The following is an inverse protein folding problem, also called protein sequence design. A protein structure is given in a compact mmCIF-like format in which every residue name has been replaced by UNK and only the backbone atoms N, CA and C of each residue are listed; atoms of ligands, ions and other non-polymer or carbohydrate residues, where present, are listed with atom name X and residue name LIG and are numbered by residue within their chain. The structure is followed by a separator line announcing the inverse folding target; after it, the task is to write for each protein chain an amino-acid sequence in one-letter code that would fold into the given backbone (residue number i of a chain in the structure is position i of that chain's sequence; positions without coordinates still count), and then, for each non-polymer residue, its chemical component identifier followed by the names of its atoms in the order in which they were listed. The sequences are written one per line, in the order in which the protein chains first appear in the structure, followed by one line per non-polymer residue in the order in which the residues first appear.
data_IF_203857968320
#
_entry.id   IF_203857968320
#
_cell.length_a   1.000
_cell.length_b   1.000
_cell.length_c   1.000
_cell.angle_alpha   90.00
_cell.angle_beta   90.00
_cell.angle_gamma   90.00
#
_symmetry.space_group_name_H-M   'P 1'
#
loop_
_entity.id
_entity.type
_entity.pdbx_description
1 polymer ?
#
# COMPACT_ATOMS: atom_id res chain seq x y z
N UNK A 1 -39.12 16.25 8.19
CA UNK A 1 -39.56 16.32 9.51
C UNK A 1 -40.15 18.11 9.73
N UNK A 2 -41.46 18.37 9.73
CA UNK A 2 -41.70 19.74 9.04
C UNK A 2 -41.62 20.32 10.60
N UNK A 3 -41.04 21.87 10.65
CA UNK A 3 -41.34 22.40 11.55
C UNK A 3 -42.38 23.68 11.63
N UNK A 4 -43.55 23.33 12.46
CA UNK A 4 -44.82 24.28 12.17
C UNK A 4 -45.12 25.50 12.92
N UNK A 5 -44.79 27.09 12.33
CA UNK A 5 -44.70 27.46 12.75
C UNK A 5 -46.10 28.27 13.82
N UNK A 6 -46.55 28.54 14.64
CA UNK A 6 -47.54 28.61 15.36
C UNK A 6 -47.67 30.03 15.31
N UNK A 7 -48.73 30.90 14.09
CA UNK A 7 -49.28 32.06 15.12
C UNK A 7 -50.09 32.62 15.77
N UNK A 8 -49.23 33.70 16.79
CA UNK A 8 -50.24 33.86 17.89
C UNK A 8 -51.47 35.10 17.49
N UNK A 9 -52.58 34.97 18.04
CA UNK A 9 -53.69 35.47 17.84
C UNK A 9 -53.27 36.50 18.64
N UNK A 10 -53.61 37.94 17.65
CA UNK A 10 -53.77 39.45 18.76
C UNK A 10 -55.08 39.78 18.48
N UNK A 11 -55.28 40.44 19.36
CA UNK A 11 -56.77 40.89 20.31
C UNK A 11 -58.10 41.19 19.14
N UNK A 12 -58.89 41.72 19.64
CA UNK A 12 -60.28 41.25 19.03
C UNK A 12 -60.29 43.30 18.70
N UNK A 13 -60.45 43.40 17.70
CA UNK A 13 -60.48 44.90 16.74
C UNK A 13 -61.79 45.05 17.57
N UNK A 14 -62.10 46.15 18.88
CA UNK A 14 -63.88 46.70 18.54
C UNK A 14 -64.42 47.67 17.62
N UNK A 15 -65.21 47.00 17.06
CA UNK A 15 -66.10 47.99 16.25
C UNK A 15 -66.63 49.20 16.52
N UNK A 16 -66.19 50.23 16.57
CA UNK A 16 -67.20 51.59 16.52
C UNK A 16 -68.26 51.35 15.72
N UNK A 17 -69.73 51.36 16.49
CA UNK A 17 -70.68 51.09 15.53
C UNK A 17 -70.93 53.36 15.27
N UNK A 18 -70.69 53.39 14.20
CA UNK A 18 -71.29 54.51 13.74
C UNK A 18 -72.37 55.04 13.56
N UNK A 19 -72.75 55.70 14.99
CA UNK A 19 -74.41 56.28 14.68
C UNK A 19 -74.59 57.34 13.69
N UNK A 20 -75.25 57.40 12.74
CA UNK A 20 -75.90 57.90 11.70
C UNK A 20 -76.42 59.54 12.47
N UNK A 21 -75.94 60.43 12.37
CA UNK A 21 -76.86 61.79 13.40
C UNK A 21 -77.94 62.17 12.25
N UNK A 22 -79.32 62.25 12.36
CA UNK A 22 -79.89 63.07 11.80
C UNK A 22 -79.60 64.07 11.29
N UNK A 23 -79.62 64.91 9.92
CA UNK A 23 -79.35 65.79 9.73
C UNK A 23 -80.59 66.60 9.91
N UNK A 24 -81.05 67.58 10.57
CA UNK A 24 -82.13 68.55 10.93
C UNK A 24 -82.11 69.84 10.11
N UNK A 25 -82.57 69.82 8.94
CA UNK A 25 -82.35 70.79 8.26
C UNK A 25 -83.35 72.11 8.83
N UNK A 26 -82.76 72.89 9.80
CA UNK A 26 -82.84 74.38 9.86
C UNK A 26 -82.55 75.04 8.59
N UNK A 27 -84.04 75.93 8.41
CA UNK A 27 -84.15 76.50 7.37
C UNK A 27 -83.58 77.78 7.73
N UNK A 28 -82.72 78.42 6.75
CA UNK A 28 -81.63 79.21 7.12
C UNK A 28 -83.03 80.62 5.85
N UNK A 29 -83.76 81.19 6.86
CA UNK A 29 -84.04 82.62 5.62
C UNK A 29 -83.27 83.49 5.35
N UNK A 30 -83.41 83.68 4.25
CA UNK A 30 -82.86 85.09 3.18
C UNK A 30 -83.08 86.01 4.12
N UNK A 31 -81.85 86.35 3.98
CA UNK A 31 -81.18 87.77 5.42
C UNK A 31 -80.57 88.43 3.64
N UNK A 32 -81.17 89.21 2.85
CA UNK A 32 -80.37 90.26 2.01
C UNK A 32 -79.70 90.95 2.36
N UNK A 33 -78.49 90.98 2.45
CA UNK A 33 -77.31 92.25 3.22
C UNK A 33 -76.68 92.55 1.87
N UNK A 34 -77.15 93.67 1.19
CA UNK A 34 -76.79 94.53 -0.01
C UNK A 34 -75.47 94.53 0.00
N UNK A 35 -74.45 93.62 0.04
CA UNK A 35 -73.39 94.07 0.14
C UNK A 35 -72.60 93.97 -1.44
N UNK A 36 -71.64 95.43 -2.26
CA UNK A 36 -71.24 95.32 -3.54
C UNK A 36 -70.49 94.41 -3.64
N UNK A 37 -71.05 93.61 -5.02
CA UNK A 37 -70.54 92.39 -5.67
C UNK A 37 -68.83 92.63 -5.51
N UNK A 38 -68.80 93.49 -5.61
CA UNK A 38 -67.33 93.75 -5.81
C UNK A 38 -66.31 93.34 -4.54
N UNK A 39 -66.96 93.72 -3.47
CA UNK A 39 -66.26 93.12 -2.24
C UNK A 39 -65.98 91.92 -1.78
N UNK A 40 -67.26 91.10 -2.26
CA UNK A 40 -67.36 89.52 -2.14
C UNK A 40 -66.58 88.65 -2.86
N UNK A 41 -66.30 89.23 -3.95
CA UNK A 41 -65.38 88.96 -5.18
C UNK A 41 -63.84 89.30 -4.82
N UNK A 42 -63.24 90.24 -4.35
CA UNK A 42 -62.61 90.91 -3.23
C UNK A 42 -62.06 90.09 -2.36
N UNK A 43 -63.10 89.58 -1.45
CA UNK A 43 -62.96 88.88 0.05
C UNK A 43 -62.21 87.40 -0.61
N UNK A 44 -63.28 86.71 -1.66
CA UNK A 44 -62.62 85.34 -1.95
C UNK A 44 -61.56 84.99 -3.00
N UNK A 45 -61.39 85.80 -3.70
CA UNK A 45 -59.86 86.19 -4.43
C UNK A 45 -58.62 86.43 -3.70
N UNK A 46 -58.70 86.91 -2.47
CA UNK A 46 -57.67 86.80 -1.20
C UNK A 46 -57.76 85.49 -0.19
N UNK A 47 -58.77 85.37 -0.11
CA UNK A 47 -58.59 83.91 0.30
C UNK A 47 -58.71 82.55 -0.70
N UNK A 48 -58.25 82.41 -2.09
CA UNK A 48 -58.00 82.07 -2.82
C UNK A 48 -56.52 82.12 -2.51
N UNK A 49 -55.84 83.22 -3.17
CA UNK A 49 -54.62 83.80 -2.63
C UNK A 49 -53.84 83.14 -1.74
N UNK A 50 -54.53 83.21 -0.39
CA UNK A 50 -54.24 82.32 0.33
C UNK A 50 -54.17 80.88 0.87
N UNK A 51 -55.08 80.29 0.32
CA UNK A 51 -54.75 78.78 -0.15
C UNK A 51 -54.19 78.41 -0.57
N UNK A 52 -53.46 78.97 -2.10
CA UNK A 52 -52.76 78.70 -3.15
C UNK A 52 -51.15 79.11 -2.31
N UNK A 53 -50.96 80.07 -1.42
CA UNK A 53 -49.84 80.19 -0.41
C UNK A 53 -49.53 79.11 0.38
N UNK A 54 -50.78 78.69 1.18
CA UNK A 54 -50.54 77.50 1.94
C UNK A 54 -50.45 76.52 1.10
N UNK A 55 -51.02 76.28 -0.36
CA UNK A 55 -50.68 74.76 -0.64
C UNK A 55 -49.39 74.24 -1.34
N UNK A 56 -48.80 75.94 -1.86
CA UNK A 56 -47.00 75.98 -2.15
C UNK A 56 -46.11 75.48 -1.42
N UNK A 57 -46.54 75.86 -0.10
CA UNK A 57 -45.79 76.14 0.93
C UNK A 57 -45.83 74.74 1.70
N UNK A 58 -46.89 73.71 1.74
CA UNK A 58 -47.24 72.59 2.00
C UNK A 58 -46.45 71.52 1.13
N UNK A 59 -46.47 71.78 -0.77
CA UNK A 59 -45.61 70.82 -1.68
C UNK A 59 -44.24 71.32 -1.50
N UNK A 60 -43.87 72.54 -1.05
CA UNK A 60 -42.53 72.77 -0.79
C UNK A 60 -41.75 72.05 0.71
N UNK A 61 -42.44 71.94 1.61
CA UNK A 61 -42.15 71.42 2.89
C UNK A 61 -42.41 69.57 2.62
N UNK A 62 -43.39 69.12 1.65
CA UNK A 62 -42.92 67.86 1.12
C UNK A 62 -42.24 67.57 0.19
N UNK A 63 -41.83 68.41 -0.47
CA UNK A 63 -40.77 68.07 -1.75
C UNK A 63 -39.17 67.63 -0.93
N UNK A 64 -39.13 68.82 0.11
CA UNK A 64 -38.29 69.15 1.28
C UNK A 64 -37.82 67.43 2.26
N UNK A 65 -39.20 67.24 2.69
CA UNK A 65 -39.19 65.95 3.32
C UNK A 65 -38.70 64.72 2.78
N UNK A 66 -39.58 64.68 1.44
CA UNK A 66 -39.14 63.72 0.47
C UNK A 66 -37.45 63.37 0.03
N UNK A 67 -36.66 64.87 0.03
CA UNK A 67 -35.32 64.86 -0.40
C UNK A 67 -34.66 64.50 0.82
N UNK A 68 -35.02 64.80 1.78
CA UNK A 68 -34.44 64.33 3.04
C UNK A 68 -34.55 62.82 3.16
N UNK A 69 -35.86 62.23 2.98
CA UNK A 69 -35.41 60.86 3.12
C UNK A 69 -35.30 60.07 1.89
N UNK A 70 -35.31 61.14 0.58
CA UNK A 70 -34.31 60.18 -0.14
C UNK A 70 -32.89 59.94 -0.10
N UNK A 71 -32.53 61.17 0.42
CA UNK A 71 -30.88 61.03 0.89
C UNK A 71 -30.09 60.26 2.41
N UNK A 72 -31.38 60.45 3.59
CA UNK A 72 -31.24 59.31 4.52
C UNK A 72 -31.42 57.98 3.89
N UNK A 73 -31.97 57.09 2.99
CA UNK A 73 -32.10 56.39 2.37
C UNK A 73 -30.81 55.69 1.43
N UNK A 74 -30.05 56.75 0.61
CA UNK A 74 -29.10 56.45 -0.23
C UNK A 74 -27.84 55.96 1.13
N UNK A 75 -28.33 57.35 2.14
CA UNK A 75 -27.35 56.79 3.03
C UNK A 75 -27.22 55.44 3.93
N UNK A 76 -28.82 55.40 4.77
CA UNK A 76 -28.70 53.76 5.10
C UNK A 76 -28.05 52.85 3.94
N UNK A 77 -28.37 53.06 2.76
CA UNK A 77 -28.05 51.78 1.89
C UNK A 77 -26.13 51.76 1.83
N UNK A 78 -26.03 52.88 1.34
CA UNK A 78 -24.46 52.60 0.82
C UNK A 78 -23.30 52.18 2.75
N UNK A 79 -24.44 52.91 3.60
CA UNK A 79 -23.93 51.79 4.95
C UNK A 79 -24.39 50.62 5.13
N UNK A 80 -25.16 49.79 4.96
CA UNK A 80 -25.39 49.11 4.44
C UNK A 80 -24.76 47.78 3.69
N UNK A 81 -24.53 48.51 2.43
CA UNK A 81 -23.18 47.94 0.76
C UNK A 81 -21.73 47.46 1.60
N UNK A 82 -21.80 48.90 2.68
CA UNK A 82 -19.97 48.75 2.90
C UNK A 82 -20.07 47.90 4.32
N UNK A 83 -21.30 47.81 5.29
CA UNK A 83 -21.33 46.81 5.94
C UNK A 83 -21.24 45.39 5.77
N UNK A 84 -22.05 44.90 4.47
CA UNK A 84 -21.95 43.97 4.07
C UNK A 84 -20.93 43.38 3.02
N UNK A 85 -19.85 44.32 2.96
CA UNK A 85 -18.85 44.08 1.90
C UNK A 85 -17.47 43.73 2.73
N UNK A 86 -17.71 44.79 4.26
CA UNK A 86 -16.68 44.40 5.11
C UNK A 86 -16.88 42.97 5.73
N UNK A 87 -18.29 42.62 5.66
CA UNK A 87 -18.20 41.72 6.38
C UNK A 87 -18.40 39.96 5.44
N UNK A 88 -18.23 40.31 4.01
CA UNK A 88 -18.08 39.25 3.05
C UNK A 88 -16.71 39.04 2.97
N UNK A 89 -15.91 40.42 2.78
CA UNK A 89 -14.21 40.12 2.89
C UNK A 89 -13.73 39.61 3.91
N UNK A 90 -13.97 39.97 5.52
CA UNK A 90 -13.83 39.10 6.58
C UNK A 90 -14.41 37.42 6.47
N UNK A 91 -15.23 36.99 6.16
CA UNK A 91 -15.78 35.68 5.82
C UNK A 91 -15.02 35.30 4.73
N UNK A 92 -14.30 35.71 3.50
CA UNK A 92 -13.59 35.16 2.52
C UNK A 92 -12.33 35.04 3.34
N UNK A 93 -11.64 35.82 3.97
CA UNK A 93 -10.17 35.61 5.01
C UNK A 93 -10.57 34.27 6.15
N UNK A 94 -11.48 34.07 6.64
CA UNK A 94 -11.54 33.21 7.32
C UNK A 94 -11.66 31.90 7.17
N UNK A 95 -12.88 31.86 5.76
CA UNK A 95 -12.73 30.72 4.63
C UNK A 95 -11.37 30.08 4.35
N UNK A 96 -10.84 31.08 3.43
CA UNK A 96 -9.42 31.35 2.96
C UNK A 96 -8.22 30.55 4.15
N UNK A 97 -8.31 31.32 5.29
CA UNK A 97 -7.62 30.61 6.19
C UNK A 97 -8.15 28.98 6.96
N UNK A 98 -9.01 28.86 7.00
CA UNK A 98 -9.67 27.79 7.71
C UNK A 98 -9.40 27.01 6.20
N UNK A 99 -9.91 26.63 4.95
CA UNK A 99 -9.58 26.19 3.81
C UNK A 99 -8.17 25.48 3.66
N UNK A 100 -7.27 26.61 3.82
CA UNK A 100 -5.53 26.29 3.88
C UNK A 100 -5.11 25.90 4.68
N UNK A 101 -5.38 26.01 5.99
CA UNK A 101 -5.03 24.76 7.41
C UNK A 101 -5.99 23.36 7.29
N UNK A 102 -7.10 23.31 6.63
CA UNK A 102 -7.66 21.62 6.19
C UNK A 102 -6.72 21.18 5.50
N UNK A 103 -6.65 21.82 4.02
CA UNK A 103 -5.77 21.53 3.16
C UNK A 103 -4.57 20.75 3.15
N UNK A 104 -3.89 21.90 4.16
CA UNK A 104 -2.23 21.54 5.09
C UNK A 104 -2.17 20.19 5.79
N UNK A 105 -3.54 20.15 6.50
CA UNK A 105 -3.26 18.95 7.15
C UNK A 105 -3.87 17.60 6.81
N UNK A 106 -4.90 17.92 5.35
CA UNK A 106 -5.16 16.79 4.95
C UNK A 106 -4.00 16.67 3.90
N UNK A 107 -3.33 17.23 3.48
CA UNK A 107 -1.89 17.06 2.82
C UNK A 107 -0.87 16.48 3.38
N UNK A 108 -0.58 16.87 4.30
CA UNK A 108 0.18 16.14 5.20
C UNK A 108 -0.13 14.65 5.79
N UNK A 109 -1.59 14.40 6.62
CA UNK A 109 -1.50 12.86 6.79
C UNK A 109 -1.66 12.06 5.40
N UNK A 110 -1.93 12.38 4.61
CA UNK A 110 -2.03 12.10 3.17
C UNK A 110 -0.58 11.69 2.67
N UNK A 111 0.64 12.51 2.58
CA UNK A 111 1.73 12.37 2.47
C UNK A 111 2.59 11.19 3.57
N UNK A 112 2.04 11.12 5.35
CA UNK A 112 2.35 10.43 5.88
C UNK A 112 2.34 8.92 5.36
N UNK A 113 0.57 8.57 5.25
CA UNK A 113 0.37 7.67 4.79
C UNK A 113 0.97 6.92 3.22
N UNK A 114 0.80 7.59 2.62
CA UNK A 114 1.96 7.37 1.02
C UNK A 114 3.41 6.84 1.95
N UNK A 115 4.17 7.71 2.18
CA UNK A 115 5.42 7.40 2.75
C UNK A 115 5.32 6.32 3.66
N UNK A 116 4.75 6.06 4.50
CA UNK A 116 4.36 4.74 5.09
C UNK A 116 4.43 3.84 4.02
N UNK A 117 3.43 3.71 3.48
CA UNK A 117 3.04 2.57 2.66
C UNK A 117 4.06 2.16 1.46
N UNK A 118 4.91 3.55 1.24
CA UNK A 118 6.36 3.06 0.56
C UNK A 118 7.18 2.56 0.95
N UNK A 119 7.56 2.90 2.83
CA UNK A 119 8.48 2.68 3.43
C UNK A 119 8.55 0.82 3.51
N UNK A 120 7.13 0.25 3.43
CA UNK A 120 6.57 -1.18 4.67
C UNK A 120 7.16 -1.63 2.91
N UNK A 121 6.82 -1.27 1.39
CA UNK A 121 6.88 -1.84 0.22
C UNK A 121 8.54 -2.04 -0.04
N UNK A 122 9.56 -0.82 0.91
CA UNK A 122 10.72 -0.71 0.59
C UNK A 122 11.38 -1.70 1.35
N UNK A 123 11.02 -2.23 2.68
CA UNK A 123 11.29 -3.01 3.46
C UNK A 123 11.15 -4.38 3.37
N UNK A 124 9.72 -4.86 3.12
CA UNK A 124 9.49 -6.16 1.86
C UNK A 124 10.69 -6.66 0.80
N UNK A 125 10.63 -5.55 -0.09
CA UNK A 125 11.72 -5.52 -0.97
C UNK A 125 13.21 -5.86 -0.74
N UNK A 126 13.77 -5.10 0.06
CA UNK A 126 15.05 -5.42 0.94
C UNK A 126 14.91 -6.86 1.52
N UNK A 127 13.95 -7.28 2.07
CA UNK A 127 14.02 -8.80 2.98
C UNK A 127 13.63 -9.68 1.88
N UNK A 128 13.12 -9.47 0.88
CA UNK A 128 12.92 -10.71 -0.63
C UNK A 128 14.47 -10.42 -1.11
N UNK A 129 14.89 -9.50 -1.33
CA UNK A 129 16.24 -9.35 -1.83
C UNK A 129 17.45 -10.29 -0.97
N UNK A 130 17.11 -10.40 -0.07
CA UNK A 130 18.04 -10.91 0.74
C UNK A 130 17.71 -12.31 0.74
N UNK A 131 16.42 -12.99 1.09
CA UNK A 131 16.01 -13.90 0.80
C UNK A 131 16.66 -14.49 -0.85
N UNK A 132 16.16 -14.11 -1.46
CA UNK A 132 16.44 -14.63 -2.62
C UNK A 132 18.18 -14.53 -3.14
N UNK A 133 18.90 -13.90 -1.92
CA UNK A 133 20.51 -13.69 -2.18
C UNK A 133 20.70 -15.11 -1.79
N UNK A 134 20.20 -15.58 -0.29
CA UNK A 134 20.15 -16.76 0.29
C UNK A 134 20.15 -17.84 -0.33
N UNK A 135 18.64 -18.05 -1.37
CA UNK A 135 18.90 -19.28 -2.42
C UNK A 135 19.55 -19.02 -3.31
N UNK A 136 20.00 -18.32 -4.29
CA UNK A 136 20.61 -18.18 -4.73
C UNK A 136 22.02 -18.71 -4.50
N UNK A 137 22.89 -18.59 -3.42
CA UNK A 137 24.11 -19.20 -2.56
C UNK A 137 23.99 -20.64 -2.61
N UNK A 138 22.60 -20.95 -2.09
CA UNK A 138 22.26 -22.57 -1.73
C UNK A 138 22.10 -23.47 -2.77
N UNK A 139 21.49 -22.96 -3.61
CA UNK A 139 21.55 -23.49 -5.31
C UNK A 139 22.53 -23.62 -5.60
N UNK A 140 23.68 -22.56 -5.96
CA UNK A 140 24.94 -22.15 -6.77
C UNK A 140 25.67 -23.35 -5.72
N UNK A 141 25.98 -24.20 -4.54
CA UNK A 141 26.47 -24.34 -3.73
C UNK A 141 26.77 -25.63 -3.92
N UNK A 142 25.22 -26.39 -4.03
CA UNK A 142 24.70 -27.64 -4.66
C UNK A 142 25.25 -28.22 -5.93
N UNK A 143 25.31 -26.98 -6.87
CA UNK A 143 25.37 -27.00 -8.48
C UNK A 143 26.84 -27.38 -8.24
N UNK A 144 27.82 -26.30 -7.60
CA UNK A 144 29.16 -26.52 -7.82
C UNK A 144 29.77 -27.49 -7.58
N UNK A 145 29.40 -27.85 -6.43
CA UNK A 145 29.64 -29.61 -5.71
C UNK A 145 29.28 -30.64 -6.86
N UNK A 146 27.87 -31.00 -7.18
CA UNK A 146 27.49 -31.76 -7.75
C UNK A 146 28.25 -31.53 -9.11
N UNK A 147 28.35 -30.53 -9.54
CA UNK A 147 29.60 -30.35 -10.98
C UNK A 147 31.14 -30.62 -10.84
N UNK A 148 31.85 -30.53 -9.41
CA UNK A 148 32.88 -31.15 -9.32
C UNK A 148 32.85 -32.06 -8.60
N UNK A 149 32.29 -33.36 -8.19
CA UNK A 149 31.94 -34.62 -8.19
C UNK A 149 32.35 -35.40 -9.95
N UNK A 150 31.42 -34.53 -10.78
CA UNK A 150 31.03 -35.34 -12.09
C UNK A 150 32.25 -34.65 -12.41
N UNK A 151 33.20 -33.69 -12.62
CA UNK A 151 34.23 -33.41 -13.01
C UNK A 151 35.80 -34.57 -12.14
N UNK A 152 35.32 -34.86 -10.96
CA UNK A 152 36.27 -35.70 -10.73
C UNK A 152 36.27 -36.86 -10.52
N UNK A 153 35.02 -37.13 -11.00
CA UNK A 153 34.94 -38.75 -11.48
C UNK A 153 35.23 -38.71 -13.15
N UNK A 154 35.03 -38.11 -14.10
CA UNK A 154 36.00 -37.94 -15.31
C UNK A 154 36.75 -37.95 -15.19
N UNK A 155 37.73 -37.55 -14.71
CA UNK A 155 39.10 -37.31 -14.11
C UNK A 155 39.79 -38.71 -14.05
N UNK A 156 39.53 -39.38 -12.87
CA UNK A 156 39.35 -40.34 -11.81
C UNK A 156 39.24 -42.10 -12.76
N UNK A 157 38.25 -41.79 -13.90
CA UNK A 157 37.66 -43.03 -14.47
C UNK A 157 38.68 -42.96 -15.64
N UNK A 158 39.24 -41.49 -16.33
CA UNK A 158 40.14 -41.66 -17.46
C UNK A 158 41.50 -42.15 -17.15
N UNK A 159 42.22 -41.23 -15.59
CA UNK A 159 43.16 -41.82 -14.92
C UNK A 159 43.58 -43.47 -15.02
N UNK A 160 42.31 -43.95 -14.32
CA UNK A 160 42.34 -45.80 -14.44
C UNK A 160 42.45 -46.05 -15.32
N UNK A 161 41.94 -46.09 -16.55
CA UNK A 161 42.67 -46.91 -17.99
C UNK A 161 43.89 -46.43 -18.74
N UNK A 162 44.79 -45.64 -18.02
CA UNK A 162 46.23 -45.27 -18.66
C UNK A 162 47.03 -45.85 -16.85
N UNK A 163 47.14 -45.91 -16.21
CA UNK A 163 47.28 -46.64 -14.65
C UNK A 163 46.61 -48.21 -13.85
N UNK A 164 46.70 -49.46 -14.76
CA UNK A 164 46.21 -50.13 -14.37
C UNK A 164 46.27 -50.45 -12.75
N UNK A 165 47.66 -50.48 -12.24
CA UNK A 165 48.25 -50.47 -11.09
C UNK A 165 47.14 -49.83 -9.89
N UNK A 166 46.48 -48.58 -9.97
CA UNK A 166 45.70 -47.90 -9.29
C UNK A 166 44.76 -48.25 -9.25
N UNK A 167 43.99 -49.38 -10.09
CA UNK A 167 43.13 -50.22 -10.31
C UNK A 167 43.38 -51.05 -9.08
N UNK A 168 44.17 -51.82 -8.75
CA UNK A 168 44.70 -52.82 -7.51
C UNK A 168 45.12 -52.59 -6.58
N UNK A 169 45.42 -51.03 -6.58
CA UNK A 169 45.72 -50.52 -5.14
C UNK A 169 44.41 -50.12 -4.71
N UNK A 170 42.79 -49.87 -4.92
CA UNK A 170 41.68 -49.46 -4.86
C UNK A 170 41.10 -51.19 -4.40
N UNK A 171 41.47 -51.89 -4.90
CA UNK A 171 41.23 -53.28 -4.73
C UNK A 171 41.69 -54.08 -3.36
N UNK A 172 42.54 -53.66 -3.31
CA UNK A 172 43.83 -53.96 -2.16
C UNK A 172 43.06 -53.45 -1.15
N UNK A 173 42.75 -52.02 -1.20
CA UNK A 173 42.69 -50.86 0.01
C UNK A 173 41.37 -51.68 0.24
N UNK A 174 40.06 -51.90 -0.68
CA UNK A 174 38.76 -52.90 -0.16
C UNK A 174 38.75 -53.73 0.58
N UNK A 175 40.08 -54.69 0.16
CA UNK A 175 40.11 -56.04 0.56
C UNK A 175 40.56 -55.84 2.29
N UNK A 176 41.66 -54.87 2.58
CA UNK A 176 42.14 -54.57 3.97
C UNK A 176 40.69 -54.07 4.89
N UNK A 177 39.61 -53.51 4.24
CA UNK A 177 38.79 -52.90 4.79
C UNK A 177 37.82 -53.77 5.42
N UNK A 178 37.79 -54.93 4.90
CA UNK A 178 36.89 -55.91 5.06
C UNK A 178 37.70 -56.89 6.04
N UNK A 179 37.25 -56.35 7.22
CA UNK A 179 38.09 -57.28 8.67
C UNK A 179 37.50 -58.26 8.74
N UNK A 180 36.27 -59.00 8.02
CA UNK A 180 35.58 -60.18 8.49
C UNK A 180 36.18 -61.44 7.71
N UNK A 181 36.05 -62.63 8.54
CA UNK A 181 36.90 -63.62 8.15
C UNK A 181 36.06 -64.54 7.59
N UNK A 182 35.58 -64.16 6.28
CA UNK A 182 34.43 -64.96 5.78
C UNK A 182 34.86 -65.27 4.30
N UNK A 183 34.12 -66.27 3.33
CA UNK A 183 34.41 -66.40 2.01
C UNK A 183 33.90 -65.12 0.74
N UNK A 184 34.88 -64.70 0.62
CA UNK A 184 34.81 -63.07 -0.39
C UNK A 184 34.60 -63.51 -2.22
N UNK A 185 33.34 -63.05 -2.63
CA UNK A 185 32.96 -62.80 -3.99
C UNK A 185 33.44 -61.81 -4.60
N UNK A 186 34.09 -61.64 -5.82
CA UNK A 186 34.54 -60.55 -5.88
C UNK A 186 33.92 -60.19 -7.61
N UNK A 187 33.09 -59.43 -7.54
CA UNK A 187 32.43 -58.95 -8.85
C UNK A 187 33.24 -57.25 -9.40
N UNK A 188 33.53 -58.01 -11.03
CA UNK A 188 34.17 -57.04 -11.14
C UNK A 188 34.12 -56.76 -12.65
N UNK A 189 34.09 -55.55 -13.61
CA UNK A 189 33.60 -55.37 -15.06
C UNK A 189 34.55 -56.27 -15.67
N UNK A 190 33.52 -56.47 -16.87
CA UNK A 190 34.39 -57.20 -18.22
C UNK A 190 35.61 -56.65 -18.38
N UNK A 191 36.32 -55.10 -18.56
CA UNK A 191 37.06 -54.79 -19.01
C UNK A 191 38.02 -54.87 -17.89
N UNK A 192 37.89 -54.98 -16.50
CA UNK A 192 38.79 -54.70 -15.26
C UNK A 192 38.98 -56.32 -14.89
N UNK A 193 38.19 -57.30 -15.20
CA UNK A 193 38.55 -58.39 -15.12
C UNK A 193 40.48 -59.02 -15.47
N UNK A 194 40.92 -58.76 -16.92
CA UNK A 194 41.78 -59.45 -17.75
C UNK A 194 42.77 -58.38 -16.93
N UNK A 195 42.87 -57.51 -16.45
CA UNK A 195 43.98 -56.74 -15.55
C UNK A 195 43.99 -56.97 -14.34
N UNK A 196 42.72 -57.78 -13.31
CA UNK A 196 43.04 -58.06 -12.23
C UNK A 196 43.71 -59.93 -12.02
N UNK A 197 42.58 -60.54 -12.52
CA UNK A 197 43.18 -61.87 -13.04
C UNK A 197 45.10 -62.04 -12.63
N UNK A 198 45.69 -61.10 -13.81
CA UNK A 198 47.22 -61.89 -12.92
C UNK A 198 47.72 -62.18 -11.38
N UNK A 199 46.80 -61.05 -10.51
CA UNK A 199 47.13 -60.25 -9.52
C UNK A 199 46.03 -61.42 -8.42
N UNK A 200 45.41 -61.88 -9.02
CA UNK A 200 44.34 -62.35 -7.87
C UNK A 200 44.84 -63.29 -6.93
N UNK A 201 46.34 -64.24 -7.03
CA UNK A 201 47.08 -64.91 -5.76
C UNK A 201 47.60 -63.93 -5.17
N UNK A 202 48.15 -62.44 -5.52
CA UNK A 202 48.23 -61.52 -4.46
C UNK A 202 47.66 -61.07 -3.66
N UNK A 203 46.17 -60.66 -4.37
CA UNK A 203 45.08 -60.42 -3.32
C UNK A 203 44.69 -61.25 -2.75
N UNK A 204 44.60 -62.65 -3.07
CA UNK A 204 44.92 -63.64 -1.86
C UNK A 204 45.08 -63.34 0.02
N UNK A 205 46.44 -63.03 -0.42
CA UNK A 205 47.48 -62.82 0.74
C UNK A 205 46.63 -61.85 1.95
N UNK A 206 46.10 -61.13 1.04
CA UNK A 206 45.28 -59.49 2.09
C UNK A 206 44.01 -60.27 2.27
N UNK A 207 43.64 -61.62 2.60
CA UNK A 207 42.37 -61.92 3.01
C UNK A 207 42.94 -63.45 3.87
N UNK A 208 42.38 -63.42 4.80
CA UNK A 208 42.97 -64.96 5.81
C UNK A 208 43.09 -66.10 5.38
N UNK A 209 44.01 -66.46 6.18
CA UNK A 209 44.46 -67.97 4.93
C UNK A 209 43.54 -69.18 4.96
N UNK A 210 41.95 -68.71 5.83
CA UNK A 210 41.09 -69.98 5.67
C UNK A 210 39.86 -69.34 4.80
N UNK A 211 39.92 -68.49 4.31
CA UNK A 211 38.86 -67.91 3.67
C UNK A 211 39.32 -67.95 1.85
N UNK A 212 38.28 -68.36 1.14
CA UNK A 212 38.26 -68.15 -0.12
C UNK A 212 38.27 -66.83 -0.90
N UNK A 213 38.84 -66.42 -1.87
CA UNK A 213 38.94 -65.06 -2.75
C UNK A 213 38.34 -65.64 -3.64
N UNK A 214 37.16 -65.41 -4.70
CA UNK A 214 36.91 -65.49 -5.85
C UNK A 214 36.16 -64.53 -6.44
N UNK A 215 36.58 -64.31 -7.98
CA UNK A 215 36.50 -63.34 -9.10
C UNK A 215 35.74 -63.52 -9.93
N UNK A 216 34.27 -62.85 -9.97
CA UNK A 216 33.61 -63.05 -11.36
C UNK A 216 33.10 -61.78 -12.25
N UNK A 217 33.59 -61.93 -13.50
CA UNK A 217 33.48 -60.51 -14.36
C UNK A 217 31.36 -61.18 -14.64
N UNK A 218 31.15 -59.60 -14.27
CA UNK A 218 29.89 -59.28 -14.15
C UNK A 218 29.49 -57.93 -15.07
N UNK A 219 28.76 -57.96 -16.54
CA UNK A 219 28.89 -56.87 -17.44
C UNK A 219 27.76 -55.83 -16.40
N UNK A 220 26.89 -55.75 -15.77
CA UNK A 220 26.40 -54.34 -15.10
C UNK A 220 27.11 -54.04 -13.82
N UNK A 221 28.76 -54.21 -13.83
CA UNK A 221 29.38 -53.43 -12.66
C UNK A 221 30.32 -52.63 -13.83
N UNK A 222 30.32 -50.73 -13.57
CA UNK A 222 30.69 -50.29 -14.03
C UNK A 222 32.50 -50.37 -13.85
N UNK A 223 33.07 -50.18 -14.83
CA UNK A 223 34.95 -49.93 -15.15
C UNK A 223 35.40 -49.45 -13.85
N UNK A 224 36.23 -49.59 -13.64
CA UNK A 224 37.21 -49.03 -12.29
C UNK A 224 36.95 -49.14 -10.80
N UNK A 225 36.11 -49.92 -10.46
CA UNK A 225 35.85 -50.44 -9.25
C UNK A 225 35.62 -52.05 -9.09
N UNK A 226 35.20 -52.88 -8.29
CA UNK A 226 34.69 -53.93 -7.37
C UNK A 226 33.62 -53.85 -6.84
N UNK A 227 32.92 -55.12 -6.61
CA UNK A 227 31.44 -55.16 -5.72
C UNK A 227 31.97 -56.24 -4.55
N UNK A 228 32.49 -56.59 -3.39
CA UNK A 228 32.48 -57.53 -2.73
C UNK A 228 31.22 -57.95 -2.22
N UNK A 229 30.95 -59.12 -2.33
CA UNK A 229 29.99 -60.15 -1.71
C UNK A 229 30.86 -60.83 -0.10
N UNK A 230 29.91 -60.77 0.71
CA UNK A 230 30.37 -61.50 2.16
C UNK A 230 29.25 -62.00 2.47
N UNK A 231 28.79 -62.68 3.02
CA UNK A 231 28.08 -63.54 3.99
C UNK A 231 27.49 -62.48 4.45
N UNK A 232 28.22 -61.60 5.84
CA UNK A 232 27.67 -60.74 6.23
C UNK A 232 26.76 -59.54 5.16
N UNK A 233 27.54 -59.37 4.31
CA UNK A 233 26.81 -58.65 3.32
C UNK A 233 27.77 -57.91 2.09
N UNK A 234 27.02 -56.96 1.47
CA UNK A 234 27.63 -56.49 0.44
C UNK A 234 28.18 -55.12 0.17
N UNK A 235 29.42 -55.02 -0.18
CA UNK A 235 30.52 -53.84 -0.03
C UNK A 235 30.42 -52.88 -1.89
N UNK A 236 30.09 -51.90 -2.07
CA UNK A 236 30.16 -51.22 -2.97
C UNK A 236 31.29 -50.82 -3.41
N UNK A 237 32.39 -50.73 -4.13
CA UNK A 237 33.55 -50.40 -4.24
C UNK A 237 34.24 -49.36 -5.35
N UNK A 238 32.68 -49.37 -6.10
CA UNK A 238 32.48 -48.25 -7.46
C UNK A 238 33.10 -46.98 -6.83
N UNK A 239 33.95 -45.94 -8.02
CA UNK A 239 34.19 -44.65 -7.69
C UNK A 239 32.90 -44.09 -7.78
N UNK A 240 31.84 -44.26 -8.32
CA UNK A 240 30.53 -43.83 -8.70
C UNK A 240 30.32 -43.77 -7.18
N UNK A 241 30.19 -44.80 -6.27
CA UNK A 241 29.68 -45.04 -4.69
C UNK A 241 30.12 -44.01 -4.18
N UNK A 242 31.56 -44.15 -4.17
CA UNK A 242 32.40 -43.71 -3.11
C UNK A 242 31.90 -41.91 -3.23
N UNK A 243 32.42 -41.55 -4.59
CA UNK A 243 32.20 -40.29 -5.00
C UNK A 243 30.71 -39.72 -4.38
N UNK A 244 29.63 -40.60 -4.46
CA UNK A 244 28.39 -39.88 -3.99
C UNK A 244 28.14 -39.74 -2.78
N UNK A 245 29.03 -40.39 -1.99
CA UNK A 245 29.01 -40.99 -0.56
C UNK A 245 29.93 -39.50 0.15
N UNK A 246 30.88 -39.15 -0.38
CA UNK A 246 32.14 -38.00 -0.42
C UNK A 246 31.04 -36.63 -0.51
N UNK A 247 30.05 -36.78 -1.61
CA UNK A 247 29.38 -35.73 -1.82
C UNK A 247 28.03 -35.65 -0.83
N UNK A 248 27.56 -36.77 -0.18
CA UNK A 248 26.70 -36.56 0.98
C UNK A 248 27.05 -36.12 1.96
N UNK A 249 27.94 -36.20 2.30
CA UNK A 249 28.86 -36.16 3.58
C UNK A 249 29.54 -34.53 3.33
N UNK A 250 29.85 -34.35 2.27
CA UNK A 250 30.01 -32.62 2.03
C UNK A 250 28.79 -31.61 1.95
N UNK A 251 27.55 -32.46 1.49
CA UNK A 251 26.10 -31.30 1.79
C UNK A 251 25.93 -31.92 3.06
N UNK A 252 25.52 -32.30 4.15
CA UNK A 252 25.76 -32.44 5.24
C UNK A 252 26.22 -31.52 5.88
N UNK A 253 27.83 -31.64 5.34
CA UNK A 253 28.58 -30.02 6.59
C UNK A 253 28.10 -29.20 6.01
N UNK A 254 27.64 -28.39 4.64
CA UNK A 254 27.60 -27.30 4.44
C UNK A 254 25.96 -27.05 5.09
N UNK A 255 25.23 -27.91 5.10
CA UNK A 255 23.79 -27.44 5.54
C UNK A 255 24.21 -27.52 7.32
N UNK A 256 25.00 -27.89 7.72
CA UNK A 256 25.17 -28.03 8.83
C UNK A 256 25.74 -26.46 9.46
N UNK A 257 26.68 -26.00 8.72
CA UNK A 257 27.32 -24.58 8.89
C UNK A 257 26.27 -23.06 8.69
N UNK A 258 26.12 -23.65 7.39
CA UNK A 258 24.36 -23.08 6.73
C UNK A 258 23.19 -22.62 8.20
N UNK A 259 23.33 -23.62 8.91
CA UNK A 259 22.82 -23.34 10.48
C UNK A 259 23.29 -23.08 11.10
N UNK A 260 24.75 -22.72 11.39
CA UNK A 260 25.37 -22.15 12.59
C UNK A 260 26.12 -21.00 12.20
N UNK A 261 25.63 -20.29 11.02
CA UNK A 261 26.42 -19.08 11.38
C UNK A 261 24.75 -18.33 11.46
N UNK A 262 24.20 -17.51 12.32
CA UNK A 262 23.66 -16.69 12.53
C UNK A 262 23.92 -15.55 11.24
N UNK A 263 22.46 -15.29 10.45
CA UNK A 263 22.57 -14.06 9.86
C UNK A 263 23.19 -13.06 10.34
N UNK A 264 24.36 -12.49 10.11
CA UNK A 264 25.24 -11.46 10.85
C UNK A 264 24.84 -10.65 10.59
N UNK A 265 23.84 -9.88 11.31
CA UNK A 265 23.25 -8.42 10.99
C UNK A 265 22.71 -7.50 9.64
#
# INVERSE_FOLDING_TARGET
MSNVIRYHHGKPVETKILKTKKIEFRNIQEAEDEKDPEQQKLSIKQEIAALLAQKNELEKELQEKQQQAQTDIEFWWEQARTEAQAEAERLADVATAQGFDAGKQQGYLQAEQDFKEKRLEMEALIREAYSEKSKIVQEAETFLLSLSVRIAERVIKEELKHHEEQLLNIVKQALKHIEEAEDIIMQVSLDDYPIILPFLEELKTYVRADCELKMIPVANVEAGGCMLHTPSGSYDVTIDSQLEEIKKHLLAYCEEKTNDEPAER
#
